data_IF_251184349068
#
_entry.id   IF_251184349068
#
_cell.length_a   1.000
_cell.length_b   1.000
_cell.length_c   1.000
_cell.angle_alpha   90.00
_cell.angle_beta   90.00
_cell.angle_gamma   90.00
#
_symmetry.space_group_name_H-M   'P 1'
#
loop_
_entity.id
_entity.type
_entity.pdbx_description
1 polymer ?
#
# COMPACT_ATOMS: atom_id res chain seq x y z
N UNK A 1 6.77 -0.07 -10.88
CA UNK A 1 5.69 0.52 -10.75
C UNK A 1 5.04 0.65 -9.52
N UNK A 2 4.79 1.76 -9.53
CA UNK A 2 3.69 2.17 -8.04
C UNK A 2 2.07 2.16 -8.22
N UNK A 3 1.84 2.17 -7.28
CA UNK A 3 0.01 2.06 -7.10
C UNK A 3 -0.31 3.03 -5.90
N UNK A 4 -0.90 4.05 -6.20
CA UNK A 4 -1.41 4.82 -5.14
C UNK A 4 -3.10 5.01 -5.39
N UNK A 5 -3.54 4.61 -3.65
CA UNK A 5 -4.35 4.33 -3.00
C UNK A 5 -4.84 5.52 -2.37
N UNK A 6 -6.05 6.27 -2.05
CA UNK A 6 -6.69 7.24 -1.86
C UNK A 6 -7.30 6.78 -0.32
N UNK A 7 -7.05 6.98 0.44
CA UNK A 7 -8.37 6.62 1.67
C UNK A 7 -7.99 7.16 3.10
N UNK A 8 -8.99 7.65 3.79
CA UNK A 8 -9.09 8.31 4.92
C UNK A 8 -9.50 7.43 6.19
N UNK A 9 -8.84 7.25 7.32
CA UNK A 9 -9.15 6.09 8.48
C UNK A 9 -9.40 7.39 9.31
N UNK A 10 -9.21 8.60 9.04
CA UNK A 10 -10.05 9.34 10.24
C UNK A 10 -9.44 8.93 11.43
N UNK A 11 -8.21 8.60 11.88
CA UNK A 11 -7.61 8.30 13.24
C UNK A 11 -7.90 6.81 13.36
N UNK A 12 -8.47 6.20 12.68
CA UNK A 12 -8.76 4.45 13.39
C UNK A 12 -7.85 4.06 12.91
N UNK A 13 -6.68 3.86 13.88
CA UNK A 13 -5.33 3.06 13.48
C UNK A 13 -5.59 1.69 13.13
N UNK A 14 -6.44 0.50 13.76
CA UNK A 14 -6.70 -0.71 13.78
C UNK A 14 -7.16 -0.84 12.33
N UNK A 15 -7.86 -0.03 11.84
CA UNK A 15 -8.53 -0.35 10.78
C UNK A 15 -7.19 -0.01 9.59
N UNK A 16 -6.73 1.10 9.51
CA UNK A 16 -5.73 1.62 8.90
C UNK A 16 -4.20 0.49 8.73
N UNK A 17 -4.07 0.03 9.69
CA UNK A 17 -3.04 -1.53 10.20
C UNK A 17 -3.72 -2.58 9.38
N UNK A 18 -5.03 -3.08 9.86
CA UNK A 18 -5.18 -4.27 8.80
C UNK A 18 -5.26 -3.97 7.68
N UNK A 19 -5.67 -2.88 6.72
CA UNK A 19 -5.24 -2.92 5.57
C UNK A 19 -4.11 -2.54 4.87
N UNK A 20 -3.58 -2.29 5.86
CA UNK A 20 -2.02 -1.74 5.36
C UNK A 20 -1.14 -3.34 5.36
N UNK A 21 -1.64 -4.08 6.06
CA UNK A 21 -1.35 -5.89 6.67
C UNK A 21 -1.87 -6.50 5.23
N UNK A 22 -2.83 -6.25 4.91
CA UNK A 22 -3.64 -6.87 3.58
C UNK A 22 -3.16 -6.82 2.74
N UNK A 23 -2.33 -5.70 2.51
CA UNK A 23 -2.02 -4.98 1.21
C UNK A 23 -0.44 -5.71 1.10
N UNK A 24 0.08 -5.68 2.40
CA UNK A 24 1.50 -6.33 2.62
C UNK A 24 1.35 -7.90 2.12
N UNK A 25 -0.15 -8.60 2.46
CA UNK A 25 0.21 -10.11 2.17
C UNK A 25 0.02 -9.83 0.64
N UNK A 26 -0.44 -9.28 -0.22
CA UNK A 26 -0.69 -9.12 -1.58
C UNK A 26 0.80 -9.24 -2.31
N UNK A 27 1.88 -8.54 -1.48
CA UNK A 27 2.93 -8.19 -1.90
C UNK A 27 3.56 -7.03 -2.08
N UNK A 28 2.33 -5.94 -1.87
CA UNK A 28 2.52 -4.60 -2.48
C UNK A 28 3.70 -4.25 -0.67
N UNK A 29 4.59 -3.04 -1.14
CA UNK A 29 5.30 -2.42 -0.38
C UNK A 29 5.19 -0.76 -0.14
N UNK A 30 4.77 -0.36 0.94
CA UNK A 30 4.37 0.81 1.13
C UNK A 30 5.70 1.73 0.96
N UNK A 31 5.85 2.76 -0.10
CA UNK A 31 6.91 3.84 -0.17
C UNK A 31 6.68 4.94 0.32
N UNK A 32 5.15 5.38 0.75
CA UNK A 32 4.96 6.65 1.24
C UNK A 32 3.42 7.05 1.64
N UNK A 33 3.54 7.89 2.57
CA UNK A 33 1.98 7.62 3.61
C UNK A 33 2.21 8.99 3.63
N UNK A 34 0.55 9.89 3.43
CA UNK A 34 0.53 10.83 3.49
C UNK A 34 -0.83 10.19 4.43
N UNK A 35 -1.51 11.77 4.34
CA UNK A 35 -2.82 11.84 5.27
C UNK A 35 -3.80 11.12 4.93
N UNK A 36 -3.75 11.10 3.43
CA UNK A 36 -4.94 10.16 2.56
C UNK A 36 -4.11 9.36 1.51
N UNK A 37 -3.20 9.80 1.23
CA UNK A 37 -2.41 9.01 0.13
C UNK A 37 -1.93 8.43 0.38
N UNK A 38 -1.38 6.61 -0.34
CA UNK A 38 -0.97 5.82 0.38
C UNK A 38 -0.35 5.10 -0.99
N UNK A 39 0.98 5.10 -1.49
CA UNK A 39 1.69 4.88 -2.39
C UNK A 39 2.54 3.22 -2.11
N UNK A 40 2.05 2.42 -3.03
CA UNK A 40 2.89 1.43 -2.76
C UNK A 40 3.62 0.80 -3.67
N UNK A 41 4.19 -0.49 -3.66
CA UNK A 41 5.52 -0.39 -4.95
C UNK A 41 4.63 -2.15 -5.17
N UNK A 42 4.24 -1.94 -6.63
CA UNK A 42 3.98 -3.31 -7.02
C UNK A 42 4.32 -4.82 -6.70
N UNK A 43 4.01 -5.75 -6.20
CA UNK A 43 5.53 -6.66 -6.34
C UNK A 43 5.14 -7.41 -7.47
N UNK A 44 6.28 -8.03 -8.02
CA UNK A 44 6.69 -9.00 -8.66
C UNK A 44 7.10 -9.02 -9.70
N UNK A 45 7.58 -7.27 -10.27
CA UNK A 45 7.43 -7.07 -10.98
C UNK A 45 8.87 -7.47 -11.69
N UNK A 46 8.63 -7.89 -11.65
CA UNK A 46 9.64 -8.20 -12.34
C UNK A 46 9.68 -8.63 -13.42
N UNK A 47 10.03 -8.44 -13.28
CA UNK A 47 10.32 -8.68 -14.50
C UNK A 47 10.61 -8.91 -15.40
N UNK A 48 9.94 -9.16 -14.91
CA UNK A 48 10.25 -8.94 -15.54
C UNK A 48 10.72 -9.17 -16.51
N UNK A 49 10.54 -9.36 -16.72
CA UNK A 49 10.22 -9.79 -17.12
C UNK A 49 10.34 -9.62 -17.08
N UNK A 50 10.49 -10.20 -17.00
CA UNK A 50 10.42 -10.19 -17.29
C UNK A 50 10.27 -10.41 -17.48
#
# INVERSE_FOLDING_TARGET
MSKKCYRFFGGLLTAQEHWLNKMSEKGYRLIRAEKMLYEFEEPGQAPSAS
#
